data_IF_470794199929
#
_entry.id   IF_470794199929
#
_cell.length_a   1.000
_cell.length_b   1.000
_cell.length_c   1.000
_cell.angle_alpha   90.00
_cell.angle_beta   90.00
_cell.angle_gamma   90.00
#
_symmetry.space_group_name_H-M   'P 1'
#
loop_
_entity.id
_entity.type
_entity.pdbx_description
1 polymer ?
#
# COMPACT_ATOMS: atom_id res chain seq x y z
N UNK A 1 45.53 -32.08 -45.23
CA UNK A 1 45.65 -30.91 -45.76
C UNK A 1 44.57 -30.05 -46.35
N UNK A 2 44.09 -29.24 -45.99
CA UNK A 2 42.77 -28.63 -46.35
C UNK A 2 41.99 -29.38 -47.52
N UNK A 3 40.47 -29.15 -46.54
CA UNK A 3 39.45 -29.61 -47.57
C UNK A 3 38.93 -27.71 -47.81
N UNK A 4 38.92 -27.82 -49.24
CA UNK A 4 38.20 -26.68 -50.02
C UNK A 4 36.77 -26.43 -50.32
N UNK A 5 36.10 -25.47 -50.22
CA UNK A 5 34.89 -24.78 -50.10
C UNK A 5 34.34 -25.14 -50.82
N UNK A 6 33.07 -25.36 -51.17
CA UNK A 6 32.33 -25.91 -52.25
C UNK A 6 31.14 -24.40 -51.92
N UNK A 7 30.65 -23.59 -52.60
CA UNK A 7 29.99 -22.50 -52.51
C UNK A 7 28.77 -23.00 -54.07
N UNK A 8 27.87 -23.16 -53.80
CA UNK A 8 26.40 -22.69 -55.34
C UNK A 8 25.42 -22.61 -54.23
N UNK A 9 24.17 -21.49 -54.81
CA UNK A 9 23.47 -20.76 -54.95
C UNK A 9 21.84 -21.65 -55.45
N UNK A 10 21.25 -21.81 -54.89
CA UNK A 10 19.52 -21.50 -55.65
C UNK A 10 18.51 -20.59 -54.75
N UNK A 11 17.95 -19.70 -55.63
CA UNK A 11 17.19 -18.38 -55.37
C UNK A 11 15.85 -19.36 -55.19
N UNK A 12 14.67 -18.77 -54.25
CA UNK A 12 13.53 -18.79 -54.83
C UNK A 12 12.32 -18.03 -53.93
N UNK A 13 11.82 -16.96 -54.28
CA UNK A 13 10.39 -16.20 -54.12
C UNK A 13 10.28 -15.38 -52.77
N UNK A 14 10.01 -14.55 -52.68
CA UNK A 14 9.44 -13.62 -51.96
C UNK A 14 7.41 -13.81 -52.14
N UNK A 15 6.69 -13.72 -51.41
CA UNK A 15 5.52 -12.64 -51.24
C UNK A 15 4.89 -11.98 -50.15
N UNK A 16 5.00 -10.63 -50.86
CA UNK A 16 4.48 -9.33 -49.71
C UNK A 16 3.35 -9.72 -49.19
N UNK A 17 3.13 -9.13 -47.89
CA UNK A 17 1.99 -9.16 -47.49
C UNK A 17 2.52 -7.55 -46.80
N UNK A 18 1.22 -6.73 -46.84
CA UNK A 18 1.12 -4.96 -45.97
C UNK A 18 -0.25 -5.87 -45.64
N UNK A 19 0.36 -5.37 -43.73
CA UNK A 19 -1.10 -5.40 -43.44
C UNK A 19 -1.18 -3.90 -42.88
N UNK A 20 -1.90 -2.89 -42.97
CA UNK A 20 -2.25 -1.71 -42.18
C UNK A 20 -2.87 -2.14 -40.95
N UNK A 21 -2.20 -1.58 -40.04
CA UNK A 21 -2.66 -0.68 -39.03
C UNK A 21 -3.65 0.48 -38.85
N UNK A 22 -4.70 0.21 -39.05
CA UNK A 22 -5.44 1.36 -38.80
C UNK A 22 -5.36 2.13 -37.85
N UNK A 23 -4.54 3.28 -37.33
CA UNK A 23 -5.02 4.56 -36.69
C UNK A 23 -6.09 5.12 -37.11
N UNK A 24 -7.15 5.22 -36.48
CA UNK A 24 -8.33 6.36 -36.75
C UNK A 24 -8.20 7.51 -35.47
N UNK A 25 -8.07 7.69 -34.85
CA UNK A 25 -8.43 8.99 -34.38
C UNK A 25 -8.26 10.27 -34.83
N UNK A 26 -8.69 11.18 -35.94
CA UNK A 26 -8.97 12.27 -36.44
C UNK A 26 -10.19 12.78 -36.46
N UNK A 27 -10.94 13.50 -35.67
CA UNK A 27 -10.80 15.18 -35.78
C UNK A 27 -11.38 16.10 -34.40
N UNK A 28 -10.24 17.00 -34.51
CA UNK A 28 -10.55 18.63 -34.37
C UNK A 28 -11.83 19.02 -34.33
N UNK A 29 -12.12 19.85 -33.95
CA UNK A 29 -11.58 21.16 -33.45
C UNK A 29 -12.32 21.94 -32.54
N UNK A 30 -12.66 23.43 -31.76
CA UNK A 30 -11.89 24.49 -32.38
C UNK A 30 -11.71 25.65 -30.95
N UNK A 31 -11.02 26.34 -30.75
CA UNK A 31 -11.04 27.70 -30.12
C UNK A 31 -11.95 28.03 -29.26
N UNK A 32 -10.89 28.47 -28.22
CA UNK A 32 -11.28 29.75 -27.41
C UNK A 32 -10.48 30.58 -26.94
N UNK A 33 -10.47 31.88 -26.99
CA UNK A 33 -9.33 33.23 -26.93
C UNK A 33 -8.76 33.40 -25.62
N UNK A 34 -7.91 33.95 -25.80
CA UNK A 34 -6.99 34.56 -24.70
C UNK A 34 -7.57 35.76 -24.14
N UNK A 35 -8.26 35.46 -22.94
CA UNK A 35 -8.66 36.97 -22.35
C UNK A 35 -8.18 37.52 -20.89
N UNK A 36 -7.37 38.40 -20.95
CA UNK A 36 -6.89 38.97 -19.48
C UNK A 36 -7.61 39.31 -18.70
N UNK A 37 -7.76 39.47 -17.11
CA UNK A 37 -8.22 39.43 -16.60
C UNK A 37 -7.42 40.90 -15.72
N UNK A 38 -8.68 42.02 -15.72
CA UNK A 38 -7.71 43.55 -15.39
C UNK A 38 -8.25 43.33 -14.03
N UNK A 39 -7.81 44.73 -13.04
CA UNK A 39 -7.70 44.76 -12.34
C UNK A 39 -9.30 45.05 -10.95
N UNK A 40 -9.13 44.86 -9.77
CA UNK A 40 -9.93 45.42 -8.81
C UNK A 40 -11.60 44.56 -8.67
N UNK A 41 -11.61 44.44 -7.92
CA UNK A 41 -12.63 44.60 -7.03
C UNK A 41 -12.71 43.56 -5.53
N UNK A 42 -12.46 44.77 -4.11
CA UNK A 42 -12.75 44.48 -3.13
C UNK A 42 -13.70 43.59 -2.57
N UNK A 43 -13.96 43.05 -1.54
CA UNK A 43 -14.90 42.15 -1.21
C UNK A 43 -14.51 41.66 0.14
N UNK A 44 -15.13 42.75 1.15
CA UNK A 44 -14.87 42.47 2.48
C UNK A 44 -15.14 41.43 3.32
N UNK A 45 -14.32 40.97 4.16
CA UNK A 45 -15.36 39.76 5.48
C UNK A 45 -16.59 40.62 5.94
N UNK A 46 -17.43 39.70 5.93
CA UNK A 46 -18.37 39.11 7.00
C UNK A 46 -18.43 37.78 7.82
N UNK A 47 -18.42 38.15 9.23
CA UNK A 47 -18.46 37.30 10.25
C UNK A 47 -19.32 37.38 10.49
N UNK A 48 -20.66 35.76 10.66
CA UNK A 48 -21.66 35.91 11.27
C UNK A 48 -21.35 34.44 12.12
N UNK A 49 -21.57 34.79 13.76
CA UNK A 49 -21.66 33.79 14.49
C UNK A 49 -23.19 32.98 14.31
N UNK A 50 -23.19 31.89 14.52
CA UNK A 50 -24.41 30.95 14.84
C UNK A 50 -23.63 29.52 15.88
N UNK A 51 -24.14 29.75 16.71
CA UNK A 51 -24.28 28.54 18.11
C UNK A 51 -24.68 27.34 17.27
N UNK A 52 -24.17 25.84 17.33
CA UNK A 52 -24.38 25.25 16.84
C UNK A 52 -25.47 24.19 17.62
N UNK A 53 -26.83 24.05 17.40
CA UNK A 53 -27.63 23.56 17.70
C UNK A 53 -27.28 22.24 17.08
N UNK A 54 -27.75 21.04 18.16
CA UNK A 54 -27.58 19.18 17.86
C UNK A 54 -28.71 18.96 16.89
N UNK A 55 -28.36 18.66 15.59
CA UNK A 55 -29.67 17.73 15.05
C UNK A 55 -28.53 17.20 13.75
N UNK A 56 -28.75 15.60 13.83
CA UNK A 56 -28.49 14.89 12.58
C UNK A 56 -27.14 15.21 11.61
N UNK A 57 -26.28 13.72 11.88
CA UNK A 57 -25.70 13.56 11.12
C UNK A 57 -26.17 11.81 10.37
N UNK A 58 -26.68 11.80 9.80
CA UNK A 58 -26.82 10.94 8.71
C UNK A 58 -25.27 10.96 7.78
N UNK A 59 -24.92 9.47 7.45
CA UNK A 59 -24.23 9.42 6.28
C UNK A 59 -24.90 10.61 5.51
N UNK A 60 -24.51 11.25 5.15
CA UNK A 60 -25.01 12.06 3.36
C UNK A 60 -25.16 11.22 2.72
N UNK A 61 -25.58 10.75 1.90
CA UNK A 61 -25.85 9.76 1.22
C UNK A 61 -24.86 10.23 -0.22
N UNK A 62 -24.25 11.29 -0.09
CA UNK A 62 -23.54 12.35 -0.80
C UNK A 62 -22.06 12.38 -0.23
N UNK A 63 -21.63 11.65 0.52
CA UNK A 63 -19.98 11.80 1.23
C UNK A 63 -19.62 10.90 0.84
N UNK A 64 -20.25 9.60 -0.26
CA UNK A 64 -19.78 8.66 -0.91
C UNK A 64 -19.20 9.77 -2.62
N UNK A 65 -17.90 9.48 -2.62
CA UNK A 65 -17.90 10.18 -3.78
C UNK A 65 -18.33 9.60 -5.00
N UNK A 66 -19.68 10.02 -5.74
CA UNK A 66 -20.42 9.45 -6.67
C UNK A 66 -18.74 9.46 -7.86
N UNK A 67 -18.28 8.56 -7.75
CA UNK A 67 -16.48 8.69 -8.84
C UNK A 67 -17.18 7.88 -10.22
N UNK A 68 -17.02 9.26 -11.15
CA UNK A 68 -17.08 8.55 -12.54
C UNK A 68 -16.29 7.64 -13.00
N UNK A 69 -15.04 7.70 -12.36
CA UNK A 69 -13.89 6.42 -13.00
C UNK A 69 -13.76 5.53 -12.35
N UNK A 70 -14.56 4.95 -11.24
CA UNK A 70 -14.95 3.65 -10.43
C UNK A 70 -16.10 4.22 -9.81
N UNK A 71 -17.10 3.12 -10.33
CA UNK A 71 -18.46 3.21 -9.40
C UNK A 71 -18.62 1.67 -8.82
N UNK A 72 -18.84 1.97 -7.45
CA UNK A 72 -19.32 1.09 -6.21
C UNK A 72 -19.77 -0.08 -7.11
N UNK A 73 -19.42 -1.36 -7.08
CA UNK A 73 -19.96 -2.57 -7.45
C UNK A 73 -20.95 -3.55 -6.88
N UNK A 74 -20.96 -2.97 -5.78
CA UNK A 74 -21.98 -3.30 -4.64
C UNK A 74 -23.02 -2.28 -3.68
N UNK A 75 -24.08 -2.44 -3.47
CA UNK A 75 -24.83 -1.63 -2.52
C UNK A 75 -24.66 -1.73 -1.19
N UNK A 76 -24.13 -0.38 -0.37
CA UNK A 76 -23.21 0.10 0.62
C UNK A 76 -21.99 -0.27 0.27
N UNK A 77 -21.58 -0.64 -0.40
CA UNK A 77 -19.76 -0.75 -0.53
C UNK A 77 -19.07 0.57 0.14
N UNK A 78 -18.33 0.50 0.90
CA UNK A 78 -17.26 1.82 1.66
C UNK A 78 -16.46 2.08 0.62
N UNK A 79 -15.82 1.01 -0.34
CA UNK A 79 -15.03 2.05 -1.21
C UNK A 79 -14.35 0.75 -1.80
N UNK A 80 -13.56 1.12 -3.32
CA UNK A 80 -12.84 -0.03 -4.03
C UNK A 80 -11.95 -0.99 -3.30
N UNK A 81 -11.19 -0.17 -2.84
CA UNK A 81 -9.94 -1.08 -2.26
C UNK A 81 -9.22 -0.16 -0.55
N UNK A 82 -9.69 -1.15 0.26
CA UNK A 82 -8.95 -1.38 1.54
C UNK A 82 -7.57 -1.48 1.96
N UNK A 83 -6.60 -0.97 1.79
CA UNK A 83 -5.00 -0.53 1.62
C UNK A 83 -4.64 -1.09 3.02
N UNK A 84 -5.15 0.00 3.85
CA UNK A 84 -4.66 -0.40 5.56
C UNK A 84 -5.46 -0.40 6.64
N UNK A 85 -5.04 -0.61 7.81
CA UNK A 85 -6.68 -0.86 8.81
C UNK A 85 -5.52 -0.60 10.19
N UNK A 86 -6.01 0.44 11.27
CA UNK A 86 -5.40 0.74 12.34
C UNK A 86 -6.30 1.11 13.30
N UNK A 87 -6.65 1.00 14.14
CA UNK A 87 -7.06 1.40 15.57
C UNK A 87 -7.00 2.53 16.32
N UNK A 88 -7.03 3.65 16.67
CA UNK A 88 -6.64 4.36 17.23
C UNK A 88 -7.23 4.56 18.63
N UNK A 89 -6.08 5.17 19.78
CA UNK A 89 -6.36 4.95 21.15
C UNK A 89 -7.71 5.22 21.67
N UNK A 90 -8.78 6.48 20.31
CA UNK A 90 -10.20 6.34 21.12
C UNK A 90 -11.04 5.22 20.76
N UNK A 91 -10.87 3.93 19.80
CA UNK A 91 -11.23 3.27 19.78
C UNK A 91 -11.65 3.13 17.74
N UNK A 92 -11.52 3.94 17.71
CA UNK A 92 -11.83 4.47 16.18
C UNK A 92 -11.04 3.52 15.34
N UNK A 93 -11.92 3.02 14.17
CA UNK A 93 -11.02 2.10 12.77
C UNK A 93 -10.33 2.97 12.14
N UNK A 94 -9.47 3.34 11.51
CA UNK A 94 -9.05 3.93 10.19
C UNK A 94 -8.88 3.18 8.96
N UNK A 95 -9.42 3.73 7.64
CA UNK A 95 -9.07 2.10 6.36
C UNK A 95 -8.59 3.38 5.62
N UNK A 96 -7.10 3.15 5.55
CA UNK A 96 -6.68 3.62 4.42
C UNK A 96 -7.23 3.31 2.88
N UNK A 97 -7.59 3.96 1.85
CA UNK A 97 -8.24 3.67 0.44
C UNK A 97 -7.43 4.12 -0.35
N UNK A 98 -7.86 3.58 -1.92
CA UNK A 98 -6.59 3.79 -3.07
C UNK A 98 -7.39 5.28 -3.50
N UNK A 99 -8.65 5.23 -3.18
CA UNK A 99 -9.08 6.91 -3.79
C UNK A 99 -9.98 7.79 -3.04
N UNK A 100 -10.24 7.41 -1.98
CA UNK A 100 -10.80 8.24 -1.41
C UNK A 100 -10.14 9.31 0.20
N UNK A 101 -8.78 9.23 -0.39
CA UNK A 101 -8.23 9.38 1.13
C UNK A 101 -7.77 8.51 2.23
N UNK A 102 -8.77 8.68 3.23
CA UNK A 102 -8.61 7.65 4.48
C UNK A 102 -10.03 7.51 5.21
N UNK A 103 -10.84 6.78 5.44
CA UNK A 103 -12.15 6.31 5.94
C UNK A 103 -11.94 6.20 7.58
N UNK A 104 -12.79 7.07 8.37
CA UNK A 104 -12.56 6.26 10.28
C UNK A 104 -13.92 5.95 9.96
N UNK A 105 -14.32 5.01 10.92
CA UNK A 105 -15.04 4.31 11.71
C UNK A 105 -15.45 4.83 13.02
N UNK A 106 -15.98 5.46 13.93
CA UNK A 106 -15.90 5.81 15.09
C UNK A 106 -16.82 5.09 16.00
N UNK A 107 -17.53 3.97 15.96
CA UNK A 107 -18.44 3.60 16.58
C UNK A 107 -20.14 3.77 16.27
N UNK A 108 -19.72 4.53 15.66
CA UNK A 108 -21.08 5.26 15.27
C UNK A 108 -21.63 5.50 13.40
N UNK A 109 -20.80 6.13 13.13
CA UNK A 109 -20.78 6.20 11.28
C UNK A 109 -19.37 6.27 10.74
N UNK A 110 -19.50 5.99 9.63
CA UNK A 110 -18.16 6.02 8.74
C UNK A 110 -18.08 7.42 8.32
N UNK A 111 -16.90 8.38 8.34
CA UNK A 111 -16.62 9.76 8.00
C UNK A 111 -15.29 9.14 6.39
N UNK A 112 -15.83 10.04 6.04
CA UNK A 112 -14.73 10.33 4.48
C UNK A 112 -13.64 11.44 4.36
N UNK A 113 -12.23 11.35 4.64
CA UNK A 113 -11.41 12.58 4.20
C UNK A 113 -10.57 12.44 2.96
N UNK A 114 -11.09 13.25 2.67
CA UNK A 114 -10.50 13.30 1.19
C UNK A 114 -10.12 14.55 0.67
N UNK A 115 -9.06 14.76 -0.05
CA UNK A 115 -8.45 15.99 -1.27
C UNK A 115 -9.49 16.99 -0.57
N UNK A 116 -10.52 16.95 -1.02
CA UNK A 116 -11.31 18.53 -0.82
C UNK A 116 -11.54 18.88 0.40
N UNK A 117 -11.73 17.71 1.12
CA UNK A 117 -11.92 18.09 2.89
C UNK A 117 -10.66 18.28 3.34
N UNK A 118 -9.61 18.49 2.64
CA UNK A 118 -8.18 18.73 3.15
C UNK A 118 -6.69 17.52 3.75
N UNK A 119 -7.40 16.42 3.14
CA UNK A 119 -6.64 15.25 3.32
C UNK A 119 -5.45 15.62 1.90
N UNK A 120 -3.86 15.09 2.26
CA UNK A 120 -3.23 15.25 1.48
C UNK A 120 -2.87 14.59 -0.46
N UNK A 121 -3.52 13.03 0.10
CA UNK A 121 -4.10 12.87 -1.50
C UNK A 121 -5.02 11.62 -1.20
N UNK A 122 -5.11 11.14 -2.27
CA UNK A 122 -6.30 9.73 -2.78
C UNK A 122 -5.71 8.58 -2.34
N UNK A 123 -4.75 8.19 -2.43
CA UNK A 123 -4.35 6.87 -2.43
C UNK A 123 -3.61 6.48 -0.74
N UNK A 124 -4.03 6.23 0.17
CA UNK A 124 -3.38 5.59 1.45
C UNK A 124 -2.59 4.57 1.27
N UNK A 125 -1.13 4.28 1.51
CA UNK A 125 -0.38 3.37 1.82
C UNK A 125 0.18 3.23 2.86
N UNK A 126 -0.29 4.07 3.93
CA UNK A 126 0.45 3.38 4.96
C UNK A 126 0.11 4.60 6.65
N UNK A 127 -0.19 3.93 7.17
CA UNK A 127 -0.97 4.51 8.46
C UNK A 127 -0.21 4.03 9.99
N UNK A 128 0.27 4.92 10.86
CA UNK A 128 0.39 4.83 11.67
C UNK A 128 0.78 5.97 13.26
N UNK A 129 0.79 5.56 14.24
CA UNK A 129 0.12 6.45 15.46
C UNK A 129 1.83 6.42 16.13
N UNK A 130 1.87 8.08 16.50
CA UNK A 130 3.11 8.69 16.96
C UNK A 130 3.10 8.19 18.40
N UNK A 131 3.95 8.93 19.33
CA UNK A 131 3.74 8.73 20.79
C UNK A 131 3.29 9.84 21.25
N UNK A 132 2.74 10.70 20.69
CA UNK A 132 1.62 12.00 20.86
C UNK A 132 0.25 11.81 20.84
N UNK A 133 0.07 10.52 19.93
CA UNK A 133 -1.48 9.86 19.88
C UNK A 133 -1.85 10.54 17.89
N UNK A 134 -1.00 11.33 17.40
CA UNK A 134 -1.34 11.96 16.47
C UNK A 134 -1.37 10.72 15.32
N UNK A 135 -1.65 10.73 14.41
CA UNK A 135 -2.05 9.83 12.94
C UNK A 135 -1.03 10.18 11.99
N UNK A 136 -0.68 9.30 10.96
CA UNK A 136 0.48 9.93 10.00
C UNK A 136 -0.41 8.90 8.88
N UNK A 137 -0.25 9.64 7.69
CA UNK A 137 -0.97 8.79 6.70
C UNK A 137 0.01 9.00 5.36
N UNK A 138 1.05 8.24 5.03
CA UNK A 138 1.64 7.78 3.59
C UNK A 138 1.03 7.82 2.55
N UNK A 139 0.66 8.72 1.94
CA UNK A 139 -0.26 8.88 0.94
C UNK A 139 0.22 9.42 -1.08
N UNK A 140 -0.36 9.41 -1.96
CA UNK A 140 -0.25 9.85 -2.98
C UNK A 140 0.26 11.27 -3.26
N UNK A 141 0.13 11.98 -2.59
CA UNK A 141 0.85 13.37 -2.10
C UNK A 141 1.68 13.45 -1.54
N UNK A 142 1.94 12.94 -0.76
CA UNK A 142 3.61 12.47 0.34
C UNK A 142 2.96 12.25 1.43
N UNK A 143 2.86 12.92 2.97
CA UNK A 143 2.65 12.34 4.18
C UNK A 143 1.31 13.75 4.74
N UNK A 144 0.26 12.81 5.02
CA UNK A 144 -0.31 13.69 6.13
C UNK A 144 -0.52 13.73 7.43
N UNK A 145 -0.12 14.72 8.33
CA UNK A 145 -0.59 14.16 9.97
C UNK A 145 -1.95 14.78 10.06
N UNK A 146 -2.51 13.89 10.67
CA UNK A 146 -3.66 14.20 11.63
C UNK A 146 -3.29 14.12 13.47
N UNK A 147 -3.89 15.63 13.77
CA UNK A 147 -3.82 15.56 14.92
C UNK A 147 -4.94 16.81 15.56
N UNK A 148 -5.66 16.37 16.82
CA UNK A 148 -6.57 17.61 17.11
C UNK A 148 -7.92 17.78 16.04
N UNK A 149 -7.65 17.17 15.12
CA UNK A 149 -9.20 17.30 14.51
C UNK A 149 -8.61 18.17 12.98
N UNK A 150 -7.18 18.15 12.93
CA UNK A 150 -6.60 18.67 11.62
C UNK A 150 -6.16 17.98 11.09
N UNK A 151 -5.87 18.28 9.75
CA UNK A 151 -4.86 17.79 8.80
C UNK A 151 -3.13 18.85 8.35
N UNK A 152 -2.62 18.47 8.42
CA UNK A 152 -1.46 19.07 7.81
C UNK A 152 -0.60 18.03 7.13
N UNK A 153 -0.41 18.77 5.24
CA UNK A 153 0.10 18.09 4.51
C UNK A 153 1.51 17.99 4.29
N UNK A 154 2.74 17.20 4.20
CA UNK A 154 3.49 17.26 4.00
C UNK A 154 4.02 17.09 2.35
N UNK A 155 4.69 17.21 1.55
CA UNK A 155 4.94 17.15 0.46
C UNK A 155 6.33 17.33 -0.06
N UNK A 156 6.66 16.95 -1.99
CA UNK A 156 7.79 17.66 -2.18
C UNK A 156 8.75 19.21 -1.99
N UNK A 157 7.43 20.30 -1.48
CA UNK A 157 7.64 21.25 -1.78
C UNK A 157 8.43 21.39 -0.42
N UNK A 158 7.99 20.61 0.84
CA UNK A 158 8.37 20.79 2.18
C UNK A 158 9.91 19.76 2.06
N UNK A 159 10.31 19.21 1.28
CA UNK A 159 11.59 18.69 1.18
C UNK A 159 11.61 17.37 1.40
N UNK A 160 10.21 16.87 0.78
CA UNK A 160 10.24 14.90 0.59
C UNK A 160 10.86 14.67 -0.64
N UNK A 161 11.53 13.78 -0.92
CA UNK A 161 11.79 13.46 -2.72
C UNK A 161 11.29 13.35 -3.28
N UNK A 162 9.93 12.64 -2.80
CA UNK A 162 9.21 12.63 -3.63
C UNK A 162 7.69 12.02 -3.21
N UNK A 163 6.00 12.50 -3.95
CA UNK A 163 5.38 12.73 -3.14
C UNK A 163 4.59 11.26 -3.54
N UNK A 164 4.95 10.21 -4.13
CA UNK A 164 4.49 8.84 -4.43
C UNK A 164 4.93 7.97 -3.43
N UNK A 165 4.20 8.02 -1.86
CA UNK A 165 4.63 7.50 -0.95
C UNK A 165 4.31 5.90 -0.87
N UNK A 166 5.04 4.71 -0.64
CA UNK A 166 4.66 3.55 -0.62
C UNK A 166 4.60 2.72 0.86
N UNK A 167 5.69 3.49 1.55
CA UNK A 167 5.40 3.00 2.95
C UNK A 167 5.72 3.99 4.21
N UNK A 168 5.59 4.04 5.18
CA UNK A 168 6.07 4.70 6.28
C UNK A 168 6.04 4.12 7.59
N UNK A 169 7.18 4.10 8.38
CA UNK A 169 8.00 4.00 9.57
C UNK A 169 7.91 4.72 10.25
N UNK A 170 7.83 4.71 11.91
CA UNK A 170 8.60 5.72 13.03
C UNK A 170 9.33 4.60 13.59
N UNK A 171 10.33 5.40 14.08
CA UNK A 171 11.45 4.84 14.68
C UNK A 171 11.14 5.35 16.44
N UNK A 172 12.01 5.00 17.06
CA UNK A 172 12.44 4.50 18.53
C UNK A 172 12.26 6.79 18.84
N UNK A 173 12.96 7.01 17.65
CA UNK A 173 13.42 8.61 18.78
C UNK A 173 12.11 9.19 17.99
N UNK A 174 11.15 9.10 17.19
CA UNK A 174 9.86 9.28 16.74
C UNK A 174 10.13 10.32 15.60
N UNK A 175 11.06 9.79 14.73
CA UNK A 175 11.82 10.16 13.32
C UNK A 175 11.02 9.24 12.36
N UNK A 176 10.28 9.69 11.36
CA UNK A 176 9.26 9.34 10.88
C UNK A 176 9.90 9.20 8.99
N UNK A 177 10.34 7.69 9.08
CA UNK A 177 10.89 7.24 7.67
C UNK A 177 10.12 6.64 6.65
N UNK A 178 10.25 7.44 5.39
CA UNK A 178 9.19 7.48 4.31
C UNK A 178 9.74 7.19 3.35
N UNK A 179 9.49 5.77 2.59
CA UNK A 179 9.72 5.04 1.71
C UNK A 179 8.75 5.55 0.35
N UNK A 180 9.24 6.17 -0.94
CA UNK A 180 8.77 6.43 -2.31
C UNK A 180 9.16 6.33 -3.25
N UNK A 181 9.01 6.08 -4.19
CA UNK A 181 8.86 5.75 -5.67
C UNK A 181 10.33 6.21 -6.07
N UNK A 182 10.90 7.06 -5.50
CA UNK A 182 12.27 7.48 -5.74
C UNK A 182 13.48 7.21 -4.79
N UNK A 183 12.80 6.41 -4.14
CA UNK A 183 13.91 6.53 -2.32
C UNK A 183 13.47 6.72 -1.22
N UNK A 184 14.46 7.20 -0.23
CA UNK A 184 13.86 7.31 1.39
C UNK A 184 14.19 9.28 1.39
N UNK A 185 13.27 9.31 2.34
CA UNK A 185 13.61 10.31 3.17
C UNK A 185 13.00 10.27 4.88
N UNK A 186 13.77 10.87 5.56
CA UNK A 186 12.95 10.93 6.86
C UNK A 186 12.96 11.97 7.69
N UNK A 187 11.95 12.40 8.50
CA UNK A 187 11.38 13.63 8.90
C UNK A 187 11.45 13.44 10.27
N UNK A 188 12.39 14.66 10.95
CA UNK A 188 12.18 14.98 12.42
C UNK A 188 11.36 15.67 12.96
N UNK A 189 10.36 15.99 12.34
CA UNK A 189 9.29 16.68 12.34
C UNK A 189 9.62 18.09 12.63
N UNK A 190 10.53 18.76 11.67
CA UNK A 190 10.13 20.09 10.99
C UNK A 190 11.21 19.77 9.45
N UNK A 191 12.50 19.25 9.09
CA UNK A 191 12.78 18.90 8.02
C UNK A 191 12.51 17.81 7.49
N UNK A 192 12.69 17.38 6.38
CA UNK A 192 12.95 16.49 5.35
C UNK A 192 14.29 16.28 5.21
N UNK A 193 14.97 14.99 5.28
CA UNK A 193 16.31 14.67 4.87
C UNK A 193 16.19 13.36 3.64
N UNK A 194 16.91 13.39 2.94
CA UNK A 194 17.19 11.99 2.15
C UNK A 194 18.01 11.58 2.88
N UNK A 195 17.52 9.91 2.79
CA UNK A 195 18.57 8.97 3.45
C UNK A 195 19.16 8.07 1.78
N UNK A 196 20.05 7.95 1.54
CA UNK A 196 20.84 6.87 0.47
C UNK A 196 20.44 5.72 0.85
N UNK A 197 20.19 4.67 -0.04
CA UNK A 197 19.62 3.30 0.22
C UNK A 197 20.57 2.68 -0.87
N UNK A 198 22.02 2.31 -0.82
CA UNK A 198 22.54 1.57 -2.07
C UNK A 198 21.77 0.33 -2.51
N UNK A 199 22.31 0.10 -3.63
CA UNK A 199 21.50 -1.05 -4.05
C UNK A 199 22.92 -2.19 -3.79
N UNK A 200 21.60 -3.23 -3.67
CA UNK A 200 22.73 -5.09 -4.05
C UNK A 200 23.16 -5.02 -5.08
N UNK A 201 24.18 -5.67 -5.64
CA UNK A 201 24.77 -5.99 -7.01
C UNK A 201 23.68 -7.14 -7.66
N UNK A 202 22.99 -6.95 -8.58
CA UNK A 202 22.07 -7.82 -9.10
C UNK A 202 22.63 -8.01 -10.79
N UNK A 203 22.85 -9.32 -11.54
CA UNK A 203 22.76 -9.06 -12.67
C UNK A 203 21.60 -8.86 -13.55
N UNK A 204 19.97 -8.83 -13.06
CA UNK A 204 18.71 -8.41 -13.82
C UNK A 204 17.59 -7.81 -12.52
N UNK A 205 17.74 -7.15 -12.15
CA UNK A 205 16.72 -6.89 -11.22
C UNK A 205 15.55 -6.87 -11.66
N UNK A 206 15.05 -6.77 -13.02
CA UNK A 206 13.59 -7.06 -13.54
C UNK A 206 13.02 -8.05 -13.43
N UNK A 207 11.60 -8.35 -13.26
CA UNK A 207 10.77 -6.55 -13.05
C UNK A 207 10.65 -6.01 -12.22
N UNK A 208 11.31 -4.74 -12.28
CA UNK A 208 10.79 -4.04 -10.92
C UNK A 208 9.43 -2.88 -11.74
N UNK A 209 9.21 -1.73 -10.62
CA UNK A 209 8.32 -0.68 -11.06
C UNK A 209 8.70 0.34 -11.22
N UNK A 210 9.99 1.11 -10.51
CA UNK A 210 10.95 1.78 -10.14
C UNK A 210 12.35 1.20 -9.24
N UNK A 211 13.49 1.77 -10.28
CA UNK A 211 14.86 1.43 -9.79
C UNK A 211 15.30 1.89 -7.87
N UNK A 212 14.43 2.91 -7.82
CA UNK A 212 14.48 3.41 -6.18
C UNK A 212 13.30 3.11 -5.64
N UNK A 213 12.32 2.71 -5.84
CA UNK A 213 11.51 2.20 -5.18
C UNK A 213 11.12 1.69 -3.91
N UNK A 214 10.86 2.17 -2.94
CA UNK A 214 10.74 1.71 -1.49
C UNK A 214 9.17 1.21 -0.78
N UNK A 215 9.12 -0.01 -1.07
CA UNK A 215 7.78 -0.69 -1.02
C UNK A 215 7.54 -0.89 0.01
N UNK A 216 8.74 -1.38 1.07
CA UNK A 216 8.36 -1.18 2.52
C UNK A 216 9.30 -0.93 3.64
N UNK A 217 8.96 -0.44 4.60
CA UNK A 217 9.78 0.07 5.27
C UNK A 217 9.39 -0.44 6.76
N UNK A 218 10.65 -1.45 7.64
CA UNK A 218 10.21 -1.69 9.09
C UNK A 218 11.33 -1.13 9.98
N UNK A 219 11.18 -1.17 11.09
CA UNK A 219 12.11 -1.19 12.19
C UNK A 219 11.64 -1.95 13.14
N UNK A 220 13.00 -2.64 13.32
CA UNK A 220 13.16 -3.78 14.16
C UNK A 220 13.63 -3.75 15.87
N UNK A 221 12.78 -4.26 16.40
CA UNK A 221 13.42 -4.50 18.08
C UNK A 221 14.64 -4.27 18.27
N UNK A 222 15.62 -4.71 17.48
CA UNK A 222 16.99 -4.00 17.92
C UNK A 222 17.22 -2.18 17.28
N UNK A 223 16.52 -2.18 16.72
CA UNK A 223 16.29 -0.74 16.27
C UNK A 223 16.91 -0.60 14.76
N UNK A 224 17.29 -1.60 14.36
CA UNK A 224 17.56 -1.50 12.87
C UNK A 224 16.45 -1.37 11.65
N UNK A 225 16.65 -0.83 10.79
CA UNK A 225 15.80 -0.26 9.63
C UNK A 225 15.69 -1.49 8.30
N UNK A 226 14.90 -1.77 7.93
CA UNK A 226 14.76 -2.37 6.95
C UNK A 226 13.86 -2.01 5.84
N UNK A 227 14.55 -2.21 4.72
CA UNK A 227 13.86 -1.78 3.47
C UNK A 227 13.57 -2.23 2.72
N UNK A 228 12.46 -3.09 1.87
CA UNK A 228 12.13 -3.68 0.87
C UNK A 228 12.21 -2.84 -0.11
N UNK A 229 12.49 -3.44 -0.96
CA UNK A 229 12.67 -2.77 -2.55
C UNK A 229 12.20 -3.58 -3.60
N UNK A 230 12.42 -2.98 -5.25
CA UNK A 230 12.19 -3.56 -6.17
C UNK A 230 13.12 -4.39 -7.22
N UNK A 231 13.35 -5.62 -7.43
CA UNK A 231 14.04 -5.91 -7.93
C UNK A 231 15.74 -6.19 -7.12
N UNK A 232 16.56 -5.60 -6.08
CA UNK A 232 17.04 -5.61 -5.64
C UNK A 232 17.05 -6.20 -3.79
N UNK A 233 15.79 -6.75 -3.75
CA UNK A 233 15.85 -7.81 -2.45
C UNK A 233 15.78 -6.76 -0.90
N UNK A 234 16.57 -7.11 -0.26
CA UNK A 234 15.92 -6.45 1.15
C UNK A 234 17.25 -5.67 1.71
N UNK A 235 17.21 -4.42 1.75
CA UNK A 235 18.38 -3.78 2.53
C UNK A 235 18.05 -3.16 3.49
N UNK A 236 18.91 -4.13 4.91
CA UNK A 236 19.00 -3.49 5.98
C UNK A 236 20.19 -2.56 6.68
N UNK A 237 19.62 -1.91 7.54
CA UNK A 237 20.54 -0.47 8.15
C UNK A 237 21.08 -1.04 9.35
N UNK A 238 21.76 -0.67 10.25
CA UNK A 238 21.69 -1.50 11.83
C UNK A 238 22.34 0.02 12.41
N UNK A 239 22.44 1.27 11.22
CA UNK A 239 22.84 2.79 12.56
C UNK A 239 24.11 2.96 11.66
N UNK A 240 25.14 1.55 11.58
CA UNK A 240 26.72 2.27 10.80
C UNK A 240 26.62 1.17 9.43
N UNK A 241 26.25 0.30 9.22
CA UNK A 241 26.50 -0.34 7.97
C UNK A 241 24.94 -1.29 7.19
N UNK A 242 25.32 -1.00 6.06
CA UNK A 242 24.39 -1.82 5.27
C UNK A 242 24.67 -3.78 5.03
N UNK A 243 23.29 -4.28 5.21
CA UNK A 243 23.46 -5.35 5.04
C UNK A 243 22.37 -5.72 3.83
N UNK A 244 22.60 -6.79 2.80
CA UNK A 244 21.83 -6.98 1.45
C UNK A 244 21.29 -8.35 1.75
N UNK A 245 20.00 -8.80 1.40
CA UNK A 245 19.51 -10.13 1.14
C UNK A 245 18.76 -9.88 0.12
N UNK A 246 19.41 -11.31 -0.83
CA UNK A 246 18.29 -11.18 -2.00
C UNK A 246 18.25 -12.63 -2.27
N UNK A 247 18.19 -12.99 -3.67
CA UNK A 247 17.99 -14.52 -4.03
C UNK A 247 19.39 -15.58 -3.92
N UNK A 248 20.40 -14.65 -4.45
CA UNK A 248 21.64 -15.65 -3.64
C UNK A 248 21.59 -15.54 -2.27
N UNK A 249 21.24 -14.69 -1.75
CA UNK A 249 21.00 -14.98 0.36
C UNK A 249 20.14 -16.02 0.60
N UNK A 250 19.08 -16.67 -0.06
CA UNK A 250 18.41 -17.37 -0.08
C UNK A 250 16.63 -17.05 0.12
N UNK A 251 16.48 -16.14 -0.13
CA UNK A 251 15.30 -15.08 0.02
C UNK A 251 14.64 -15.55 -1.74
N UNK A 252 13.22 -15.73 -1.67
CA UNK A 252 12.12 -16.18 -2.65
C UNK A 252 12.31 -15.24 -4.12
N UNK A 253 12.51 -13.84 -3.99
CA UNK A 253 12.38 -13.31 -4.57
C UNK A 253 12.93 -11.78 -4.63
N UNK A 254 13.85 -11.43 -5.20
CA UNK A 254 14.01 -9.87 -5.14
C UNK A 254 12.95 -8.49 -4.85
N UNK A 255 11.79 -9.01 -5.33
CA UNK A 255 11.07 -8.04 -5.37
C UNK A 255 10.28 -7.96 -4.44
N UNK A 256 10.34 -6.97 -3.32
CA UNK A 256 9.73 -7.23 -2.23
C UNK A 256 8.45 -6.62 -1.72
N UNK A 257 7.06 -7.30 -1.49
CA UNK A 257 6.11 -6.57 -1.10
C UNK A 257 5.54 -6.30 -0.23
N UNK A 258 5.91 -7.22 0.88
CA UNK A 258 5.56 -6.57 2.18
C UNK A 258 7.04 -7.30 3.53
N UNK A 259 6.99 -6.84 4.33
CA UNK A 259 7.82 -7.30 5.75
C UNK A 259 7.33 -6.34 7.07
N UNK A 260 7.61 -7.54 8.07
CA UNK A 260 6.80 -7.66 9.41
C UNK A 260 8.00 -8.93 10.28
N UNK A 261 8.08 -8.09 11.54
CA UNK A 261 8.96 -8.72 12.78
C UNK A 261 7.55 -9.23 13.28
N UNK A 262 8.21 -10.72 13.76
CA UNK A 262 7.26 -11.37 14.85
C UNK A 262 7.65 -11.00 16.15
N UNK A 263 6.57 -11.16 17.09
CA UNK A 263 6.95 -11.04 18.38
C UNK A 263 7.94 -12.08 18.74
N UNK A 264 8.43 -12.92 18.16
CA UNK A 264 9.97 -14.15 18.10
C UNK A 264 10.94 -12.91 18.02
N UNK A 265 11.00 -12.02 16.80
CA UNK A 265 12.05 -11.57 16.75
C UNK A 265 12.49 -12.12 14.95
N UNK A 266 11.43 -13.12 14.20
CA UNK A 266 11.69 -13.47 13.05
C UNK A 266 11.14 -12.65 11.78
N UNK A 267 11.97 -12.32 10.79
CA UNK A 267 11.47 -11.17 9.48
C UNK A 267 10.45 -12.14 8.99
N UNK A 268 9.13 -12.01 8.74
CA UNK A 268 8.70 -12.57 7.79
C UNK A 268 8.41 -11.92 6.67
N UNK A 269 8.47 -12.21 4.99
CA UNK A 269 8.62 -11.40 4.41
C UNK A 269 7.73 -12.10 3.22
N UNK A 270 6.69 -11.44 2.62
CA UNK A 270 6.31 -11.66 1.50
C UNK A 270 7.08 -10.77 -0.08
N UNK A 271 6.81 -11.63 -1.25
CA UNK A 271 7.48 -11.03 -2.17
C UNK A 271 6.26 -11.19 -3.48
N UNK A 272 6.51 -10.28 -4.83
CA UNK A 272 5.72 -10.06 -5.40
C UNK A 272 5.76 -11.46 -6.06
N UNK A 273 6.62 -12.01 -6.86
CA UNK A 273 6.52 -13.26 -7.64
C UNK A 273 7.52 -15.02 -6.86
N UNK A 274 7.86 -14.70 -5.52
CA UNK A 274 8.55 -15.89 -4.82
C UNK A 274 7.56 -16.64 -3.58
N UNK A 275 7.13 -15.75 -3.03
CA UNK A 275 5.77 -15.86 -2.11
C UNK A 275 6.15 -15.38 -0.87
N UNK A 276 6.08 -16.90 0.19
CA UNK A 276 6.50 -16.02 1.33
C UNK A 276 7.18 -16.88 2.02
N UNK A 277 8.15 -16.23 2.59
CA UNK A 277 9.50 -16.87 3.53
C UNK A 277 9.54 -16.28 4.92
N UNK A 278 10.30 -16.87 5.83
CA UNK A 278 10.83 -16.19 7.10
C UNK A 278 12.30 -16.61 7.06
N UNK A 279 12.68 -15.33 7.64
CA UNK A 279 13.95 -14.97 8.19
C UNK A 279 14.05 -15.39 9.73
N UNK A 280 14.99 -16.21 9.79
CA UNK A 280 15.04 -15.77 11.96
C UNK A 280 16.51 -15.47 12.37
N UNK A 281 16.87 -14.26 11.05
CA UNK A 281 18.39 -13.96 11.56
C UNK A 281 19.60 -14.35 11.22
N UNK A 282 19.25 -15.62 10.76
CA UNK A 282 20.54 -16.54 10.43
C UNK A 282 20.06 -17.47 8.82
N UNK A 283 18.71 -18.45 8.65
CA UNK A 283 18.84 -18.71 7.41
C UNK A 283 16.93 -18.46 6.97
N UNK A 284 16.82 -18.74 5.86
CA UNK A 284 16.01 -18.25 5.18
C UNK A 284 14.57 -19.70 5.47
N UNK A 285 13.41 -19.51 5.57
CA UNK A 285 12.63 -20.92 4.98
C UNK A 285 11.61 -20.22 4.52
N UNK A 286 11.90 -20.80 3.06
CA UNK A 286 10.72 -20.30 1.90
C UNK A 286 9.43 -21.42 1.90
N UNK A 287 8.50 -20.92 2.51
CA UNK A 287 7.28 -21.74 2.26
C UNK A 287 6.35 -22.04 0.89
N UNK A 288 6.41 -20.93 0.10
CA UNK A 288 5.68 -21.38 -1.05
C UNK A 288 6.78 -22.26 -1.92
N UNK A 289 7.80 -22.04 -2.28
CA UNK A 289 9.21 -22.60 -3.05
C UNK A 289 9.04 -24.38 -2.46
N UNK A 290 8.90 -24.21 -1.15
CA UNK A 290 8.74 -25.78 -0.69
C UNK A 290 7.38 -26.49 -0.97
N UNK A 291 6.61 -26.25 -1.11
CA UNK A 291 5.13 -26.52 -2.07
C UNK A 291 4.07 -26.25 -0.57
N UNK A 292 4.58 -25.92 0.64
CA UNK A 292 3.60 -25.66 1.76
C UNK A 292 2.38 -24.42 1.62
N UNK A 293 2.75 -23.29 0.75
CA UNK A 293 1.48 -22.12 0.61
C UNK A 293 2.06 -22.34 -0.61
N UNK A 294 0.33 -22.09 -1.72
CA UNK A 294 0.21 -21.34 -2.75
C UNK A 294 -0.06 -20.40 -2.71
N UNK A 295 0.56 -19.63 -4.24
CA UNK A 295 0.62 -18.17 -4.22
C UNK A 295 2.29 -17.45 -4.19
N UNK A 296 1.96 -16.89 -5.59
CA UNK A 296 3.37 -15.98 -5.48
C UNK A 296 3.14 -14.35 -4.99
N UNK A 297 2.00 -13.98 -5.67
CA UNK A 297 2.55 -12.87 -5.00
C UNK A 297 1.68 -12.60 -3.44
N UNK A 298 2.58 -12.29 -2.05
CA UNK A 298 1.85 -12.49 -0.75
C UNK A 298 2.47 -10.97 -0.10
N UNK A 299 0.98 -10.86 0.54
CA UNK A 299 1.14 -9.11 0.81
C UNK A 299 0.11 -9.41 1.98
N UNK A 300 -0.08 -8.24 3.12
CA UNK A 300 -0.90 -7.78 4.12
C UNK A 300 -0.72 -9.15 5.32
N UNK A 301 0.79 -8.82 5.84
CA UNK A 301 1.52 -9.46 6.68
C UNK A 301 1.15 -9.09 8.07
N UNK A 302 0.57 -9.91 8.92
CA UNK A 302 -0.49 -9.57 10.51
C UNK A 302 0.12 -10.33 11.18
N UNK A 303 0.33 -10.43 12.66
CA UNK A 303 0.51 -11.22 13.70
C UNK A 303 -0.29 -10.84 14.69
N UNK A 304 -1.29 -12.17 14.87
CA UNK A 304 -2.25 -11.63 16.08
C UNK A 304 -2.45 -11.65 17.36
N UNK A 305 -3.12 -11.59 17.99
CA UNK A 305 -2.65 -11.31 19.86
C UNK A 305 -2.27 -12.65 20.43
N UNK A 306 -2.56 -13.62 19.31
CA UNK A 306 -2.46 -15.21 19.97
C UNK A 306 -0.51 -15.52 19.20
N UNK A 307 -0.16 -14.68 18.57
CA UNK A 307 0.98 -15.51 18.07
C UNK A 307 0.97 -15.85 16.40
N UNK A 308 -0.40 -15.94 15.93
CA UNK A 308 -0.61 -16.17 14.75
C UNK A 308 -0.40 -15.74 13.86
N UNK A 309 0.26 -16.01 12.25
CA UNK A 309 1.09 -15.25 11.62
C UNK A 309 -0.19 -15.31 10.50
N UNK A 310 -0.44 -13.97 9.98
CA UNK A 310 -1.70 -14.68 8.68
C UNK A 310 -0.75 -13.22 7.80
N UNK A 311 -1.35 -13.43 6.62
CA UNK A 311 -1.40 -13.19 5.23
C UNK A 311 -1.97 -13.75 3.88
N UNK A 312 -2.14 -12.57 2.80
CA UNK A 312 -2.86 -12.98 1.63
C UNK A 312 -1.71 -13.17 0.93
N UNK A 313 -2.10 -14.29 -0.30
CA UNK A 313 -1.94 -14.94 -1.12
C UNK A 313 -2.53 -14.21 -2.03
N UNK A 314 -2.81 -13.45 -3.35
CA UNK A 314 -2.90 -13.11 -4.31
C UNK A 314 -3.83 -14.48 -5.50
N UNK A 315 -4.78 -14.23 -5.80
CA UNK A 315 -5.75 -15.60 -6.18
C UNK A 315 -5.49 -16.40 -5.45
N UNK A 316 -5.41 -16.59 -4.23
CA UNK A 316 -4.80 -17.68 -3.23
C UNK A 316 -5.37 -17.76 -1.99
N UNK A 317 -6.00 -16.61 -1.59
CA UNK A 317 -6.79 -16.38 -0.58
C UNK A 317 -5.87 -15.79 0.87
N UNK A 318 -6.34 -16.03 2.16
CA UNK A 318 -5.74 -15.72 3.17
C UNK A 318 -4.96 -16.98 4.16
N UNK A 319 -3.91 -17.02 4.34
CA UNK A 319 -3.40 -18.22 4.62
C UNK A 319 -3.02 -17.84 6.75
N UNK A 320 -3.24 -18.32 7.79
CA UNK A 320 -2.72 -18.23 8.78
C UNK A 320 -2.15 -19.29 9.32
N UNK A 321 -0.85 -19.03 9.78
CA UNK A 321 0.14 -20.14 10.69
C UNK A 321 0.19 -19.86 12.16
N UNK A 322 -0.01 -21.22 12.45
CA UNK A 322 -0.16 -21.14 14.35
C UNK A 322 1.12 -21.69 14.85
N UNK A 323 1.98 -21.58 14.03
CA UNK A 323 3.55 -21.91 14.57
C UNK A 323 3.99 -23.16 14.63
N UNK A 324 2.72 -24.32 13.92
CA UNK A 324 2.96 -25.62 13.28
C UNK A 324 2.22 -25.92 12.10
N UNK A 325 1.58 -25.31 11.67
CA UNK A 325 0.71 -25.61 10.37
C UNK A 325 -0.07 -24.16 9.35
N UNK A 326 0.15 -24.43 8.46
CA UNK A 326 -0.45 -23.60 7.69
C UNK A 326 -2.05 -23.74 7.49
N UNK A 327 -3.52 -23.01 7.67
CA UNK A 327 -5.01 -22.52 7.06
C UNK A 327 -4.92 -22.05 6.10
N UNK A 328 -5.69 -22.56 5.10
CA UNK A 328 -5.42 -21.92 4.08
C UNK A 328 -7.55 -21.07 3.93
N UNK A 329 -7.73 -20.03 4.20
CA UNK A 329 -9.25 -19.53 3.98
C UNK A 329 -9.74 -18.47 2.59
N UNK A 330 -10.58 -19.19 1.79
CA UNK A 330 -10.55 -18.28 0.39
C UNK A 330 -12.14 -18.36 -0.04
N UNK A 331 -12.47 -19.03 -1.06
CA UNK A 331 -13.98 -19.08 -1.87
C UNK A 331 -14.79 -19.71 -0.38
N UNK A 332 -14.65 -20.79 -0.23
CA UNK A 332 -15.32 -21.82 0.44
C UNK A 332 -15.53 -21.01 1.90
N UNK A 333 -14.82 -20.46 2.30
CA UNK A 333 -15.24 -19.82 3.57
C UNK A 333 -15.62 -18.06 3.37
N UNK A 334 -15.92 -18.03 2.10
CA UNK A 334 -16.94 -16.59 1.88
C UNK A 334 -15.97 -15.16 1.20
N UNK A 335 -14.90 -15.37 0.95
CA UNK A 335 -13.94 -14.72 0.65
C UNK A 335 -14.10 -14.60 -0.66
N UNK A 336 -14.87 -13.38 -1.34
CA UNK A 336 -15.02 -13.28 -2.63
C UNK A 336 -14.64 -12.48 -3.64
N UNK A 337 -12.83 -11.63 -3.03
CA UNK A 337 -11.99 -11.02 -3.73
C UNK A 337 -10.79 -11.87 -4.16
N UNK A 338 -10.06 -11.73 -5.03
CA UNK A 338 -8.50 -12.43 -5.43
C UNK A 338 -7.56 -11.37 -4.65
N UNK A 339 -8.08 -10.21 -3.97
CA UNK A 339 -6.96 -9.56 -3.41
C UNK A 339 -7.17 -8.98 -2.10
N UNK A 340 -6.25 -9.19 -0.84
CA UNK A 340 -6.41 -8.97 0.19
C UNK A 340 -5.23 -8.15 0.73
N UNK A 341 -5.04 -7.22 0.84
CA UNK A 341 -3.90 -5.84 1.12
C UNK A 341 -3.68 -5.41 2.99
N UNK A 342 -4.52 -5.94 3.84
CA UNK A 342 -4.34 -5.21 5.22
C UNK A 342 -5.31 -6.34 6.11
N UNK A 343 -4.83 -7.15 7.03
CA UNK A 343 -5.18 -7.84 8.01
C UNK A 343 -5.08 -7.26 9.68
N UNK A 344 -6.21 -7.25 10.21
CA UNK A 344 -5.86 -6.23 11.41
C UNK A 344 -6.77 -7.19 12.30
N UNK A 345 -6.56 -7.32 13.73
CA UNK A 345 -7.23 -7.75 14.92
C UNK A 345 -7.70 -6.26 15.75
N UNK A 346 -8.51 -5.86 15.97
CA UNK A 346 -8.73 -4.61 17.15
C UNK A 346 -8.90 -4.84 18.45
N UNK A 347 -8.94 -3.76 19.49
CA UNK A 347 -9.18 -4.36 20.60
C UNK A 347 -10.23 -5.32 21.63
N UNK A 348 -10.94 -5.50 20.49
CA UNK A 348 -12.26 -6.78 20.86
C UNK A 348 -12.14 -7.94 20.26
N UNK A 349 -10.74 -8.18 19.28
CA UNK A 349 -10.43 -9.59 18.82
C UNK A 349 -10.91 -9.59 17.60
N UNK A 350 -11.71 -8.41 17.14
CA UNK A 350 -12.33 -8.67 15.96
C UNK A 350 -11.36 -8.46 14.56
N UNK A 351 -11.79 -9.30 13.76
CA UNK A 351 -10.31 -9.29 12.41
C UNK A 351 -11.45 -8.83 11.85
N UNK A 352 -10.12 -7.57 10.86
CA UNK A 352 -10.82 -7.00 9.40
C UNK A 352 -10.16 -7.42 8.31
N UNK A 353 -10.43 -7.93 7.57
CA UNK A 353 -9.52 -7.83 6.01
C UNK A 353 -10.09 -6.55 4.86
N UNK A 354 -9.09 -5.89 4.73
CA UNK A 354 -9.26 -4.85 3.22
C UNK A 354 -8.67 -5.85 2.27
N UNK A 355 -9.08 -4.83 1.31
CA UNK A 355 -9.03 -5.73 -0.29
C UNK A 355 -9.46 -5.10 -1.38
N UNK A 356 -9.44 -5.55 -2.41
CA UNK A 356 -9.96 -4.94 -3.98
C UNK A 356 -11.54 -4.89 -3.66
N UNK A 357 -12.11 -5.46 -3.07
CA UNK A 357 -13.58 -5.34 -2.65
C UNK A 357 -14.03 -4.36 -1.68
N UNK A 358 -12.85 -4.01 -0.75
CA UNK A 358 -13.40 -3.34 0.22
C UNK A 358 -12.89 -3.83 1.65
N UNK A 359 -14.03 -4.07 2.61
CA UNK A 359 -13.50 -4.80 3.61
C UNK A 359 -14.14 -5.68 3.81
N UNK A 360 -13.89 -6.66 5.05
CA UNK A 360 -14.21 -8.04 5.34
C UNK A 360 -14.11 -8.15 6.78
N UNK A 361 -15.40 -8.91 7.41
CA UNK A 361 -14.96 -9.56 8.87
C UNK A 361 -14.78 -10.85 8.66
N UNK A 362 -13.88 -11.03 9.49
CA UNK A 362 -14.12 -12.77 9.82
C UNK A 362 -14.49 -13.11 10.99
N UNK A 363 -15.43 -14.05 10.92
CA UNK A 363 -15.22 -14.37 12.58
C UNK A 363 -14.93 -16.24 13.15
N UNK A 364 -13.80 -16.55 12.27
CA UNK A 364 -13.28 -17.32 13.08
C UNK A 364 -13.17 -18.84 11.48
N UNK A 365 -14.21 -18.65 11.17
CA UNK A 365 -14.99 -19.47 9.91
C UNK A 365 -15.43 -19.30 8.85
N UNK A 366 -15.87 -17.99 8.68
CA UNK A 366 -16.34 -16.76 7.42
C UNK A 366 -16.35 -15.71 7.07
N UNK A 367 -16.20 -15.35 6.18
CA UNK A 367 -16.07 -13.91 5.81
C UNK A 367 -17.35 -13.43 5.37
N UNK A 368 -17.49 -11.78 5.88
CA UNK A 368 -18.41 -11.38 5.53
C UNK A 368 -18.29 -9.81 5.08
N UNK A 369 -18.74 -9.48 4.19
CA UNK A 369 -18.94 -8.35 3.63
C UNK A 369 -19.20 -7.08 4.37
N UNK A 370 -18.56 -6.02 4.54
CA UNK A 370 -18.71 -4.86 5.15
C UNK A 370 -19.04 -3.76 3.88
N UNK A 371 -20.61 -3.45 4.27
CA UNK A 371 -20.90 -2.31 4.25
C UNK A 371 -21.22 -0.72 5.18
N UNK A 372 -21.82 -0.18 4.69
CA UNK A 372 -22.48 1.24 5.57
C UNK A 372 -23.29 0.36 6.28
N UNK A 373 -24.24 -0.01 6.32
CA UNK A 373 -24.88 -0.78 7.23
C UNK A 373 -24.33 -2.07 7.90
N UNK A 374 -23.26 -2.62 7.75
CA UNK A 374 -22.45 -3.04 8.34
C UNK A 374 -22.15 -4.83 8.07
N UNK A 375 -21.51 -5.55 8.78
CA UNK A 375 -21.48 -5.62 10.03
C UNK A 375 -20.61 -4.99 10.30
N UNK A 376 -20.94 -3.79 11.50
CA UNK A 376 -19.34 -3.53 12.59
C UNK A 376 -19.67 -3.71 13.63
N UNK A 377 -20.06 -4.56 14.14
CA UNK A 377 -20.17 -4.65 15.95
C UNK A 377 -20.32 -6.26 16.02
N UNK A 378 -21.11 -6.99 15.01
CA UNK A 378 -21.13 -8.37 15.24
C UNK A 378 -19.65 -9.46 14.92
#
# INVERSE_FOLDING_TARGET
>A
MKKILEKKSHQISVPVFILLILFTFIISCNGQSKIKPDQNSSVKSKTTTKEPTTSLFFVEQNAIPNDIFAPLYYKGQLCHWVRNIIQDKNGNLWFGTNHYGVMRYNGKYLEYFTPEKGFGGTRTTGILTDQEGNIWFGNSGGITKYSNGLFTNYSEKDGLINNEVWSIAIDYKGIIWVGTSDGVSYFDGKTFTTFPIPKAKINNPEPIISHNRVSKIIIDKKGSIWFGTDGYGICKYNGKTFTHYTTDNGLPDNNISDLMEDSKGNIWIGTMHGGVSRYNGKVFSNFTKNGIVNGLEVGGLYEDKKGNIWFAAENNGVYRYNGKSFTNFYKKEGLTTNGILSIFEDNQGRFWFGGWKGLFRFDGKSFTYVTNDGPWEK
#
